data_IF_667769920716
#
_entry.id   IF_667769920716
#
_cell.length_a   1.000
_cell.length_b   1.000
_cell.length_c   1.000
_cell.angle_alpha   90.00
_cell.angle_beta   90.00
_cell.angle_gamma   90.00
#
_symmetry.space_group_name_H-M   'P 1'
#
loop_
_entity.id
_entity.type
_entity.pdbx_description
1 polymer ?
#
# COMPACT_ATOMS: atom_id res chain seq x y z
N UNK A 1 -16.29 19.13 56.86
CA UNK A 1 -16.87 19.18 55.60
C UNK A 1 -16.55 18.30 54.41
N UNK A 2 -16.68 17.53 53.91
CA UNK A 2 -16.25 16.63 53.10
C UNK A 2 -16.50 16.99 51.54
N UNK A 3 -15.94 17.48 50.75
CA UNK A 3 -15.99 17.87 49.36
C UNK A 3 -15.93 16.59 48.23
N UNK A 4 -17.66 16.94 47.99
CA UNK A 4 -18.09 15.58 46.94
C UNK A 4 -17.23 15.97 45.65
N UNK A 5 -16.36 15.07 45.51
CA UNK A 5 -15.98 14.64 43.88
C UNK A 5 -16.65 15.32 43.31
N UNK A 6 -16.48 16.08 41.85
CA UNK A 6 -17.60 15.74 40.53
C UNK A 6 -17.03 14.52 40.05
N UNK A 7 -18.12 13.35 39.69
CA UNK A 7 -18.04 12.14 39.19
C UNK A 7 -17.92 12.85 37.02
N UNK A 8 -16.50 12.44 37.40
CA UNK A 8 -15.73 12.44 35.89
C UNK A 8 -17.03 11.60 34.91
N UNK A 9 -17.99 12.16 34.55
CA UNK A 9 -18.86 11.31 33.67
C UNK A 9 -18.33 11.28 32.07
N UNK A 10 -17.12 10.27 31.82
CA UNK A 10 -16.61 8.98 30.92
C UNK A 10 -18.81 8.59 29.99
N UNK A 11 -19.35 9.06 30.14
CA UNK A 11 -20.32 8.94 29.00
C UNK A 11 -19.59 8.42 27.96
N UNK A 12 -19.32 6.98 27.71
CA UNK A 12 -18.99 6.18 26.95
C UNK A 12 -20.18 6.45 25.79
N UNK A 13 -19.90 6.97 25.11
CA UNK A 13 -20.93 7.24 23.84
C UNK A 13 -21.42 6.13 23.50
N UNK A 14 -22.33 6.08 23.56
CA UNK A 14 -23.52 4.36 22.86
C UNK A 14 -23.24 5.06 21.36
N UNK A 15 -22.69 4.88 20.61
CA UNK A 15 -22.73 4.75 19.24
C UNK A 15 -24.25 4.24 19.17
N UNK A 16 -25.05 4.87 18.46
CA UNK A 16 -26.35 4.57 18.27
C UNK A 16 -26.36 3.72 17.12
N UNK A 17 -25.74 2.97 17.09
CA UNK A 17 -25.30 1.67 15.63
C UNK A 17 -25.80 0.74 15.59
N UNK A 18 -26.80 -0.12 15.27
CA UNK A 18 -27.48 -1.43 15.48
C UNK A 18 -26.50 -2.58 15.46
N UNK A 19 -26.35 -3.61 15.69
CA UNK A 19 -25.49 -4.66 15.91
C UNK A 19 -25.16 -4.69 14.37
N UNK A 20 -25.97 -4.65 13.19
CA UNK A 20 -25.75 -5.46 12.07
C UNK A 20 -24.73 -4.68 11.39
N UNK A 21 -24.96 -3.08 11.28
CA UNK A 21 -24.39 -1.63 10.92
C UNK A 21 -22.82 -1.90 11.67
N UNK A 22 -22.58 -1.89 12.61
CA UNK A 22 -21.48 -2.35 13.94
C UNK A 22 -20.82 -3.28 13.22
N UNK A 23 -21.33 -4.42 13.02
CA UNK A 23 -20.77 -5.75 12.71
C UNK A 23 -20.24 -5.54 11.13
N UNK A 24 -21.08 -5.10 9.80
CA UNK A 24 -20.79 -4.53 8.58
C UNK A 24 -19.50 -3.45 8.65
N UNK A 25 -19.43 -2.54 9.45
CA UNK A 25 -18.95 -1.45 9.53
C UNK A 25 -17.03 -2.28 10.16
N UNK A 26 -17.09 -2.96 11.09
CA UNK A 26 -16.49 -3.53 11.87
C UNK A 26 -15.30 -4.61 10.64
N UNK A 27 -16.27 -5.23 9.57
CA UNK A 27 -15.50 -6.01 9.00
C UNK A 27 -15.03 -5.12 8.10
N UNK A 28 -15.64 -4.18 7.20
CA UNK A 28 -15.01 -2.82 6.22
C UNK A 28 -13.93 -2.21 7.23
N UNK A 29 -13.38 -2.41 8.56
CA UNK A 29 -12.38 -1.51 8.76
C UNK A 29 -11.11 -2.68 9.03
N UNK A 30 -11.88 -4.19 9.28
CA UNK A 30 -10.67 -4.97 9.43
C UNK A 30 -9.85 -5.84 8.33
N UNK A 31 -11.28 -5.63 7.05
CA UNK A 31 -10.80 -5.64 5.88
C UNK A 31 -9.85 -4.51 5.40
N UNK A 32 -10.06 -3.49 5.07
CA UNK A 32 -9.21 -2.09 5.31
C UNK A 32 -7.67 -2.19 5.64
N UNK A 33 -8.01 -2.18 6.84
CA UNK A 33 -6.77 -2.64 7.67
C UNK A 33 -5.89 -3.93 7.23
N UNK A 34 -6.27 -5.09 6.69
CA UNK A 34 -5.56 -5.77 6.36
C UNK A 34 -5.12 -5.21 4.70
N UNK A 35 -5.62 -4.47 4.43
CA UNK A 35 -5.04 -4.44 3.01
C UNK A 35 -4.08 -3.18 3.42
N UNK A 36 -4.15 -2.66 3.90
CA UNK A 36 -2.59 -1.59 4.61
C UNK A 36 -1.89 -1.96 4.88
N UNK A 37 -1.53 -3.76 5.45
CA UNK A 37 -0.97 -4.06 5.99
C UNK A 37 0.16 -5.37 4.74
N UNK A 38 -1.18 -5.80 3.80
CA UNK A 38 -0.43 -6.51 2.65
C UNK A 38 0.51 -5.88 1.69
N UNK A 39 -0.13 -4.42 1.67
CA UNK A 39 0.84 -3.38 0.69
C UNK A 39 2.25 -3.36 0.61
N UNK A 40 2.82 -2.98 2.24
CA UNK A 40 3.78 -3.42 2.07
C UNK A 40 4.59 -5.24 2.49
N UNK A 41 3.99 -5.98 2.98
CA UNK A 41 4.01 -7.44 3.52
C UNK A 41 4.89 -7.64 1.94
N UNK A 42 3.91 -7.58 0.56
CA UNK A 42 4.03 -7.85 -0.52
C UNK A 42 5.21 -7.42 -1.38
N UNK A 43 6.09 -6.35 -0.62
CA UNK A 43 7.20 -5.00 -1.50
C UNK A 43 8.47 -5.09 -0.66
N UNK A 44 9.46 -4.85 -1.27
CA UNK A 44 9.64 -5.26 -2.54
C UNK A 44 10.23 -6.31 -2.97
N UNK A 45 10.44 -6.79 -4.36
CA UNK A 45 10.29 -8.81 -4.15
C UNK A 45 11.94 -9.22 -3.75
N UNK A 46 12.17 -9.99 -3.83
CA UNK A 46 11.27 -11.28 -3.76
C UNK A 46 10.11 -11.20 -2.38
N UNK A 47 9.03 -11.32 -2.84
CA UNK A 47 7.81 -11.54 -1.93
C UNK A 47 7.74 -13.12 -1.64
N UNK A 48 7.50 -13.68 -0.49
CA UNK A 48 6.70 -14.79 -0.08
C UNK A 48 6.07 -15.54 -1.14
N UNK A 49 5.39 -16.69 -1.20
CA UNK A 49 3.98 -17.16 -2.21
C UNK A 49 3.11 -16.15 -1.38
N UNK A 50 2.71 -16.23 -0.12
CA UNK A 50 1.95 -15.96 0.58
C UNK A 50 1.64 -14.96 0.90
N UNK A 51 2.32 -14.03 0.61
CA UNK A 51 2.35 -12.33 0.72
C UNK A 51 1.87 -12.06 -0.80
N UNK A 52 2.38 -12.51 -1.75
CA UNK A 52 2.38 -12.22 -3.00
C UNK A 52 0.61 -12.88 -3.53
N UNK A 53 0.40 -13.73 -2.84
CA UNK A 53 -1.37 -14.54 -2.97
C UNK A 53 -2.02 -13.44 -2.41
N UNK A 54 -1.68 -13.10 -1.22
CA UNK A 54 -2.90 -12.16 -0.60
C UNK A 54 -2.43 -10.55 -0.92
N UNK A 55 -1.41 -10.23 -1.73
CA UNK A 55 -1.69 -8.88 -3.04
C UNK A 55 -2.68 -9.05 -4.01
N UNK A 56 -2.33 -10.21 -4.41
CA UNK A 56 -3.21 -10.82 -5.64
C UNK A 56 -4.58 -10.49 -5.25
N UNK A 57 -4.61 -11.02 -3.73
CA UNK A 57 -6.55 -10.63 -3.71
C UNK A 57 -7.04 -9.96 -3.16
N UNK A 58 -6.11 -8.82 -2.73
CA UNK A 58 -6.68 -6.86 -1.92
C UNK A 58 -6.13 -6.24 -3.48
N UNK A 59 -5.58 -6.70 -4.50
CA UNK A 59 -4.78 -5.82 -5.53
C UNK A 59 -5.84 -4.62 -6.35
N UNK A 60 -7.25 -5.32 -6.58
CA UNK A 60 -8.55 -4.52 -6.96
C UNK A 60 -8.85 -3.28 -6.53
N UNK A 61 -8.88 -3.87 -4.56
CA UNK A 61 -9.09 -2.55 -3.89
C UNK A 61 -7.86 -1.92 -3.75
N UNK A 62 -6.98 -2.03 -3.42
CA UNK A 62 -5.25 -1.55 -3.30
C UNK A 62 -5.56 -0.23 -4.44
N UNK A 63 -5.58 -0.89 -5.90
CA UNK A 63 -6.00 -0.18 -7.03
C UNK A 63 -6.80 1.60 -6.40
N UNK A 64 -8.06 0.33 -6.34
CA UNK A 64 -9.37 1.65 -7.04
C UNK A 64 -9.26 2.86 -5.20
N UNK A 65 -8.57 2.86 -4.44
CA UNK A 65 -8.42 3.22 -3.25
C UNK A 65 -6.52 4.18 -3.28
N UNK A 66 -6.06 3.70 -4.11
CA UNK A 66 -4.67 4.18 -4.61
C UNK A 66 -3.62 4.34 -3.72
N UNK A 67 -3.89 3.17 -2.55
CA UNK A 67 -2.78 2.53 -1.20
C UNK A 67 -2.03 2.12 -1.56
N UNK A 68 -1.28 1.58 -2.85
CA UNK A 68 -0.31 0.47 -3.31
C UNK A 68 1.06 0.80 -3.50
N UNK A 69 1.32 2.55 -3.68
CA UNK A 69 2.64 2.78 -3.67
C UNK A 69 2.97 3.50 -2.56
N UNK A 70 2.78 2.85 -1.48
CA UNK A 70 3.44 3.49 -0.30
C UNK A 70 4.89 3.05 -0.10
N UNK A 71 5.56 2.20 -0.78
CA UNK A 71 7.16 2.01 -0.07
C UNK A 71 7.78 2.38 -1.75
N UNK A 72 7.36 1.49 -2.68
CA UNK A 72 8.21 2.08 -4.19
C UNK A 72 7.84 3.62 -4.32
N UNK A 73 7.42 4.56 -3.75
CA UNK A 73 7.91 6.04 -3.89
C UNK A 73 8.97 6.63 -2.78
N UNK A 74 9.08 5.67 -2.37
CA UNK A 74 10.85 6.17 -1.37
C UNK A 74 11.57 5.01 -1.36
N UNK A 75 11.26 4.05 -2.14
CA UNK A 75 12.15 2.99 -2.09
C UNK A 75 13.54 4.10 -2.43
N UNK A 76 15.02 3.68 -2.22
CA UNK A 76 16.35 4.29 -2.13
C UNK A 76 16.25 3.81 -3.72
N UNK A 77 15.86 2.78 -4.04
CA UNK A 77 15.97 1.86 -5.51
C UNK A 77 14.52 1.87 -6.04
N UNK A 78 13.51 2.58 -6.97
CA UNK A 78 13.05 2.98 -7.48
C UNK A 78 12.87 1.79 -8.47
N UNK A 79 12.27 0.63 -8.12
CA UNK A 79 12.19 -0.23 -9.50
C UNK A 79 12.08 -0.03 -10.82
N UNK A 80 12.46 -0.85 -11.29
CA UNK A 80 12.84 -0.46 -12.48
C UNK A 80 12.31 0.50 -13.72
N UNK A 81 12.94 2.02 -13.46
CA UNK A 81 12.82 3.00 -14.54
C UNK A 81 11.98 2.31 -16.09
N UNK A 82 11.34 3.13 -16.94
CA UNK A 82 11.46 3.03 -18.20
C UNK A 82 13.06 3.04 -18.99
N UNK A 83 13.43 2.54 -18.48
CA UNK A 83 14.32 2.39 -19.44
C UNK A 83 15.24 1.97 -20.48
N UNK A 84 15.41 2.41 -21.58
CA UNK A 84 15.36 1.38 -23.08
C UNK A 84 16.66 1.25 -22.83
N UNK A 85 17.88 0.24 -23.09
CA UNK A 85 18.64 0.82 -23.87
C UNK A 85 18.95 0.09 -25.16
N UNK A 86 20.00 0.81 -26.09
CA UNK A 86 19.90 -0.15 -27.13
C UNK A 86 20.93 0.39 -27.62
N UNK A 87 21.54 -0.07 -28.90
CA UNK A 87 22.70 -0.43 -29.53
C UNK A 87 22.34 0.17 -31.24
N UNK A 88 23.24 1.14 -31.30
CA UNK A 88 23.44 1.72 -33.02
C UNK A 88 24.47 1.10 -33.67
N UNK A 89 23.71 0.10 -34.64
CA UNK A 89 24.89 -0.30 -35.47
C UNK A 89 24.85 0.54 -36.96
N UNK A 90 26.40 1.02 -37.08
CA UNK A 90 26.48 1.96 -38.04
C UNK A 90 26.81 1.18 -39.69
N UNK A 91 26.60 1.74 -40.72
CA UNK A 91 26.79 1.27 -42.09
C UNK A 91 28.17 1.28 -42.25
N UNK A 92 29.03 1.80 -41.44
CA UNK A 92 30.47 1.91 -41.29
C UNK A 92 30.73 0.58 -40.28
N UNK A 93 30.13 0.14 -39.58
CA UNK A 93 30.65 -1.25 -38.95
C UNK A 93 30.84 -0.74 -37.45
N UNK A 94 30.56 0.00 -37.19
CA UNK A 94 30.77 1.12 -35.85
C UNK A 94 29.44 1.04 -34.89
N UNK A 95 29.57 0.34 -33.74
CA UNK A 95 28.80 0.19 -32.55
C UNK A 95 28.45 1.34 -31.85
N UNK A 96 27.28 2.11 -31.49
CA UNK A 96 27.35 2.49 -30.01
C UNK A 96 26.24 2.41 -29.25
N UNK A 97 26.48 1.95 -28.01
CA UNK A 97 25.33 1.79 -27.07
C UNK A 97 24.99 3.49 -26.53
N UNK A 98 23.22 3.03 -26.24
CA UNK A 98 22.48 4.64 -25.90
C UNK A 98 21.82 4.48 -24.75
N UNK A 99 20.93 4.59 -24.35
CA UNK A 99 20.08 4.60 -23.01
C UNK A 99 18.88 6.07 -23.29
N UNK A 100 17.99 5.30 -23.16
CA UNK A 100 16.90 6.41 -22.59
C UNK A 100 15.72 6.08 -21.78
N UNK A 101 15.38 6.96 -21.00
CA UNK A 101 15.90 8.21 -20.85
C UNK A 101 17.60 8.50 -20.53
N UNK A 102 18.39 9.22 -20.74
CA UNK A 102 19.80 9.73 -20.35
C UNK A 102 19.44 10.26 -18.93
N UNK A 103 19.28 9.21 -17.73
CA UNK A 103 19.31 10.08 -16.34
C UNK A 103 19.84 9.19 -15.91
#
# INVERSE_FOLDING_TARGET
MKAKRPATNNAAASLPWGLRTRRIVSLLLAFHLAAVFVAPWSSPPPASQLSASAARLFHPYLHAVCIYNGYRFFAPDPGPSHIVRYELQYADGRSEPGQFPDI
#
